data_IF_353221430952
#
_entry.id   IF_353221430952
#
_cell.length_a   1.000
_cell.length_b   1.000
_cell.length_c   1.000
_cell.angle_alpha   90.00
_cell.angle_beta   90.00
_cell.angle_gamma   90.00
#
_symmetry.space_group_name_H-M   'P 1'
#
loop_
_entity.id
_entity.type
_entity.pdbx_description
1 polymer ?
#
# COMPACT_ATOMS: atom_id res chain seq x y z
N UNK A 1 17.37 7.85 -3.12
CA UNK A 1 16.34 7.41 -2.92
C UNK A 1 15.37 8.93 -3.39
N UNK A 2 16.13 10.23 -3.93
CA UNK A 2 15.64 11.50 -4.27
C UNK A 2 14.34 11.42 -5.40
N UNK A 3 14.68 10.33 -5.95
CA UNK A 3 13.76 10.17 -7.18
C UNK A 3 12.28 9.00 -7.06
N UNK A 4 11.51 9.06 -5.79
CA UNK A 4 11.03 8.48 -5.09
C UNK A 4 10.15 9.33 -3.80
N UNK A 5 8.83 9.33 -4.09
CA UNK A 5 7.95 9.55 -2.90
C UNK A 5 6.88 8.42 -2.02
N UNK A 6 7.26 8.28 -0.81
CA UNK A 6 6.61 7.77 0.19
C UNK A 6 5.24 8.18 0.14
N UNK A 7 4.16 7.49 -0.33
CA UNK A 7 2.40 7.58 0.23
C UNK A 7 2.16 7.20 1.56
N UNK A 8 2.10 8.14 2.56
CA UNK A 8 1.59 7.37 3.73
C UNK A 8 0.13 8.11 3.86
N UNK A 9 -0.55 7.14 4.09
CA UNK A 9 -2.06 6.59 4.56
C UNK A 9 -2.51 7.10 5.86
N UNK A 10 -3.11 8.04 6.68
CA UNK A 10 -3.25 8.01 7.86
C UNK A 10 -4.74 8.46 8.45
N UNK A 11 -5.08 7.87 9.11
CA UNK A 11 -6.43 7.87 9.61
C UNK A 11 -6.15 7.27 11.51
N UNK A 12 -6.20 8.63 12.34
CA UNK A 12 -6.49 8.53 13.74
C UNK A 12 -5.04 7.54 14.28
N UNK A 13 -3.99 8.08 14.05
CA UNK A 13 -2.67 7.35 13.89
C UNK A 13 -2.03 8.84 14.43
N UNK A 14 -2.70 9.59 15.76
CA UNK A 14 -1.77 10.84 16.12
C UNK A 14 -0.78 9.78 17.55
N UNK A 15 -0.52 8.66 17.42
CA UNK A 15 0.36 8.01 18.49
C UNK A 15 1.53 7.47 17.88
N UNK A 16 1.34 6.46 16.33
CA UNK A 16 1.75 6.10 15.50
C UNK A 16 3.44 7.04 14.65
N UNK A 17 2.44 7.44 13.75
CA UNK A 17 2.72 8.11 12.80
C UNK A 17 4.16 9.16 13.05
N UNK A 18 3.87 10.39 14.43
CA UNK A 18 5.01 10.60 14.85
C UNK A 18 6.16 9.66 15.00
N UNK A 19 6.48 8.83 15.78
CA UNK A 19 6.75 8.10 15.83
C UNK A 19 8.19 7.32 15.21
N UNK A 20 6.81 6.63 13.30
CA UNK A 20 6.95 6.46 12.30
C UNK A 20 7.94 7.38 11.48
N UNK A 21 7.33 8.97 11.40
CA UNK A 21 8.23 9.63 10.65
C UNK A 21 9.55 9.94 11.15
N UNK A 22 10.13 10.16 12.77
CA UNK A 22 10.97 9.57 13.17
C UNK A 22 12.17 8.97 12.30
N UNK A 23 11.93 7.33 12.52
CA UNK A 23 12.18 6.40 11.66
C UNK A 23 12.97 6.74 10.97
N UNK A 24 11.76 7.62 9.80
CA UNK A 24 11.84 7.54 7.64
C UNK A 24 12.55 9.39 7.98
N UNK A 25 13.10 9.85 8.62
CA UNK A 25 13.32 11.60 8.79
C UNK A 25 14.38 11.56 7.57
N UNK A 26 15.90 11.09 7.91
CA UNK A 26 16.91 10.65 7.04
C UNK A 26 17.00 10.23 5.80
N UNK A 27 15.89 9.98 5.47
CA UNK A 27 15.25 9.45 4.19
C UNK A 27 15.26 10.45 2.84
N UNK A 28 16.12 10.60 1.78
CA UNK A 28 16.37 11.62 1.25
C UNK A 28 15.27 11.53 -0.12
N UNK A 29 13.93 11.73 0.51
CA UNK A 29 13.36 11.15 -0.51
C UNK A 29 11.61 12.31 -0.17
N UNK A 30 10.67 12.33 -1.01
CA UNK A 30 9.47 12.92 -1.25
C UNK A 30 8.51 12.15 -0.26
N UNK A 31 7.82 13.01 0.93
CA UNK A 31 7.21 12.25 1.82
C UNK A 31 5.47 12.97 1.89
N UNK A 32 4.22 12.25 0.90
CA UNK A 32 3.22 12.75 1.65
C UNK A 32 2.35 11.60 2.45
N UNK A 33 1.98 12.40 3.43
CA UNK A 33 0.77 12.08 4.89
C UNK A 33 -0.16 12.62 3.83
N UNK A 34 -1.09 11.11 4.06
CA UNK A 34 -2.56 11.71 3.33
C UNK A 34 -3.41 11.35 4.28
N UNK A 35 -4.23 12.43 4.44
CA UNK A 35 -5.56 12.09 6.12
C UNK A 35 -6.58 12.85 5.30
N UNK A 36 -7.18 12.61 6.70
CA UNK A 36 -8.78 13.21 6.33
C UNK A 36 -8.56 14.68 7.51
N UNK A 37 -9.11 16.06 6.82
CA UNK A 37 -9.13 17.69 7.74
C UNK A 37 -9.75 17.47 8.45
N UNK A 38 -10.49 16.57 9.01
CA UNK A 38 -11.12 16.34 10.32
C UNK A 38 -10.17 15.76 11.44
N UNK A 39 -9.42 14.75 10.64
CA UNK A 39 -8.12 14.36 11.82
C UNK A 39 -7.53 15.29 12.49
N UNK A 40 -8.50 16.11 13.41
CA UNK A 40 -6.99 16.87 14.19
C UNK A 40 -6.23 16.36 14.91
N UNK A 41 -6.32 15.27 15.55
CA UNK A 41 -5.25 14.63 16.36
C UNK A 41 -3.76 14.48 15.79
N UNK A 42 -4.36 13.41 14.59
CA UNK A 42 -3.00 13.31 13.96
C UNK A 42 -2.54 14.52 12.87
N UNK A 43 -3.46 15.13 12.81
CA UNK A 43 -2.63 16.55 12.49
C UNK A 43 -1.95 17.68 13.04
N UNK A 44 -1.97 17.42 14.68
CA UNK A 44 -1.76 17.95 15.33
C UNK A 44 0.00 17.63 15.54
N UNK A 45 -0.23 16.09 15.75
CA UNK A 45 0.87 15.39 16.42
C UNK A 45 1.96 15.58 15.05
N UNK A 46 1.78 16.15 13.70
CA UNK A 46 2.86 16.01 12.85
C UNK A 46 3.06 17.76 12.35
N UNK A 47 2.29 18.38 12.65
CA UNK A 47 2.78 19.84 12.61
C UNK A 47 3.71 19.94 12.36
N UNK A 48 4.74 19.97 13.40
CA UNK A 48 6.05 20.32 13.36
C UNK A 48 7.29 19.84 12.86
N UNK A 49 6.69 18.47 11.84
CA UNK A 49 7.88 17.67 10.77
C UNK A 49 7.47 18.81 9.62
N UNK A 50 9.11 19.33 9.37
CA UNK A 50 9.06 20.14 8.02
C UNK A 50 9.13 19.09 7.20
N UNK A 51 9.80 17.99 6.64
CA UNK A 51 10.17 17.17 5.66
C UNK A 51 8.65 16.42 5.40
N UNK A 52 7.92 16.73 5.56
CA UNK A 52 6.80 16.74 4.55
C UNK A 52 5.77 17.10 3.93
N UNK A 53 4.31 16.50 3.32
CA UNK A 53 3.62 17.65 2.67
C UNK A 53 2.34 16.87 3.44
N UNK A 54 1.78 17.33 3.90
CA UNK A 54 0.07 17.10 4.22
C UNK A 54 -0.74 17.26 3.00
N UNK A 55 -1.23 16.07 2.64
CA UNK A 55 -2.58 15.96 1.39
C UNK A 55 -3.94 15.72 2.35
N UNK A 56 -4.63 16.71 1.90
CA UNK A 56 -5.90 16.24 2.75
C UNK A 56 -7.04 15.65 1.59
N UNK A 57 -7.05 14.34 1.84
CA UNK A 57 -8.25 13.93 1.03
C UNK A 57 -9.33 14.47 0.29
N UNK A 58 -9.45 14.41 -0.67
CA UNK A 58 -10.83 14.80 -1.16
C UNK A 58 -12.06 14.07 -0.89
N UNK A 59 -11.93 12.44 -1.41
CA UNK A 59 -12.84 11.15 -0.80
C UNK A 59 -12.31 10.26 0.40
N UNK A 60 -13.22 9.95 0.72
CA UNK A 60 -13.01 9.08 1.87
C UNK A 60 -12.68 8.29 1.86
N UNK A 61 -11.57 6.98 2.24
CA UNK A 61 -11.52 5.98 2.32
C UNK A 61 -10.10 5.16 2.08
N UNK A 62 -9.43 4.07 2.11
CA UNK A 62 -8.21 4.09 2.02
C UNK A 62 -7.98 4.32 0.51
N UNK A 63 -8.43 3.10 0.12
CA UNK A 63 -8.16 3.46 -1.44
C UNK A 63 -8.35 5.04 -2.20
N UNK A 64 -9.21 5.63 -1.76
CA UNK A 64 -9.10 7.53 -2.28
C UNK A 64 -7.91 7.61 -1.71
N UNK A 65 -7.48 7.22 -0.06
CA UNK A 65 -6.01 8.22 -0.52
C UNK A 65 -4.78 7.62 -0.60
N UNK A 66 -4.93 6.43 -1.14
CA UNK A 66 -3.79 5.78 -2.01
C UNK A 66 -3.53 6.59 -2.85
N UNK A 67 -4.70 6.38 -4.29
CA UNK A 67 -4.71 7.23 -5.17
C UNK A 67 -4.62 8.34 -5.39
N UNK A 68 -5.21 9.38 -4.67
CA UNK A 68 -4.98 10.71 -4.47
C UNK A 68 -3.52 10.94 -3.98
N UNK A 69 -2.97 10.30 -3.13
CA UNK A 69 -1.54 10.42 -2.56
C UNK A 69 -0.96 10.41 -3.77
N UNK A 70 -0.69 9.08 -4.32
CA UNK A 70 0.11 9.04 -5.63
C UNK A 70 -0.44 9.61 -6.76
N UNK A 71 -1.31 10.25 -6.89
CA UNK A 71 -1.37 11.01 -8.30
C UNK A 71 -1.08 12.10 -7.92
N UNK A 72 -0.35 12.97 -7.01
CA UNK A 72 0.25 13.85 -5.98
C UNK A 72 1.44 13.72 -6.38
N UNK A 73 2.54 12.67 -6.41
CA UNK A 73 4.04 12.35 -6.41
C UNK A 73 4.07 13.51 -7.65
N UNK A 74 5.02 14.00 -7.14
CA UNK A 74 6.47 14.61 -8.04
C UNK A 74 7.40 14.05 -8.68
N UNK A 75 7.25 12.36 -8.13
CA UNK A 75 9.19 11.54 -8.59
C UNK A 75 8.45 10.68 -9.56
N UNK A 76 9.51 9.79 -10.44
CA UNK A 76 9.36 8.74 -10.74
C UNK A 76 8.47 7.64 -10.64
N UNK A 77 9.00 7.49 -9.28
CA UNK A 77 8.44 6.06 -8.38
C UNK A 77 7.78 6.59 -7.34
N UNK A 78 6.71 5.67 -6.65
CA UNK A 78 5.93 6.47 -5.35
C UNK A 78 6.67 4.84 -4.88
N UNK A 79 6.35 4.62 -3.55
CA UNK A 79 5.69 3.99 -2.51
C UNK A 79 5.04 3.97 -1.64
N UNK A 80 3.80 2.56 -1.60
CA UNK A 80 2.69 3.50 -0.08
C UNK A 80 3.58 2.42 0.89
N UNK A 81 3.33 3.08 1.93
CA UNK A 81 3.64 2.52 3.59
C UNK A 81 3.34 2.76 4.42
N UNK A 82 2.18 2.39 5.34
CA UNK A 82 1.66 2.67 6.58
C UNK A 82 1.92 3.24 7.44
N UNK A 83 0.93 4.42 7.85
CA UNK A 83 1.31 5.72 9.00
C UNK A 83 1.74 4.38 10.47
N UNK A 84 0.91 3.47 10.33
CA UNK A 84 1.52 2.41 11.73
C UNK A 84 2.96 1.62 11.94
N UNK A 85 3.56 2.04 10.88
CA UNK A 85 5.14 1.53 10.94
C UNK A 85 5.23 -0.12 10.64
N UNK A 86 4.14 -0.92 10.89
CA UNK A 86 4.25 -2.25 9.86
C UNK A 86 5.04 -2.47 9.14
N UNK A 87 4.98 -1.73 7.81
CA UNK A 87 5.57 -2.01 6.91
C UNK A 87 7.14 -1.50 7.41
N UNK A 88 7.91 -2.23 6.64
CA UNK A 88 9.43 -1.94 7.45
C UNK A 88 10.44 -1.42 6.16
N UNK A 89 10.47 -0.23 6.64
CA UNK A 89 11.24 0.87 5.45
C UNK A 89 12.77 0.25 5.01
N UNK A 90 13.54 -1.04 5.75
CA UNK A 90 14.09 -1.45 5.26
C UNK A 90 14.55 -1.89 4.01
N UNK A 91 13.35 -2.27 3.48
CA UNK A 91 13.10 -3.04 1.93
C UNK A 91 13.14 -2.12 1.41
N UNK A 92 12.90 -0.31 1.13
CA UNK A 92 13.10 0.84 0.28
C UNK A 92 14.15 0.70 -0.92
N UNK A 93 15.22 0.51 -0.35
CA UNK A 93 16.16 0.76 -0.97
C UNK A 93 16.49 -0.75 -2.18
N UNK A 94 16.16 -2.22 -1.39
CA UNK A 94 16.14 -3.06 -2.20
C UNK A 94 14.82 -3.26 -3.10
N UNK A 95 13.57 -2.77 -3.10
CA UNK A 95 12.71 -2.83 -3.75
C UNK A 95 12.75 -1.59 -4.85
N UNK A 96 13.37 -0.47 -4.57
CA UNK A 96 13.77 0.55 -5.56
C UNK A 96 14.54 0.17 -6.47
N UNK A 97 15.85 -0.52 -6.06
CA UNK A 97 16.65 -0.95 -6.70
C UNK A 97 16.67 -2.46 -8.07
N UNK A 98 15.78 -3.66 -7.42
CA UNK A 98 15.13 -4.60 -7.87
C UNK A 98 13.78 -3.88 -9.50
N UNK A 99 13.17 -2.40 -8.73
CA UNK A 99 12.08 -1.95 -10.11
C UNK A 99 13.25 -1.80 -11.18
N UNK A 100 14.19 -0.54 -11.13
CA UNK A 100 15.34 -0.53 -11.68
C UNK A 100 15.69 -1.24 -12.59
N UNK A 101 16.39 -2.11 -12.01
CA UNK A 101 17.11 -3.26 -12.81
C UNK A 101 16.09 -3.89 -13.30
N UNK A 102 15.26 -4.12 -13.03
CA UNK A 102 14.50 -5.33 -14.20
C UNK A 102 13.24 -4.58 -15.02
N UNK A 103 13.71 -3.41 -14.87
CA UNK A 103 12.60 -2.16 -15.55
C UNK A 103 10.97 -2.27 -15.35
N UNK A 104 10.53 -2.44 -14.22
CA UNK A 104 9.21 -3.35 -13.86
C UNK A 104 8.67 -2.10 -13.33
N UNK A 105 7.28 -2.10 -13.65
CA UNK A 105 6.43 -0.95 -13.59
C UNK A 105 5.83 -0.78 -12.07
N UNK A 106 5.93 -2.13 -11.48
CA UNK A 106 5.62 -2.53 -10.16
C UNK A 106 6.44 -3.46 -9.49
N UNK A 107 6.20 -3.64 -7.70
CA UNK A 107 6.92 -4.66 -7.39
C UNK A 107 6.26 -4.77 -6.06
N UNK A 108 5.60 -5.87 -5.89
CA UNK A 108 4.46 -6.37 -4.99
C UNK A 108 5.21 -6.57 -3.60
N UNK A 109 5.65 -6.22 -2.33
CA UNK A 109 6.18 -6.75 -1.21
C UNK A 109 5.02 -8.48 -0.35
N UNK A 110 5.23 -9.01 0.00
CA UNK A 110 4.99 -10.12 0.08
C UNK A 110 5.38 -10.63 1.81
N UNK A 111 4.06 -10.69 2.36
CA UNK A 111 4.56 -11.64 3.66
C UNK A 111 4.58 -13.19 3.53
N UNK A 112 4.36 -13.42 2.49
CA UNK A 112 3.90 -15.55 2.19
C UNK A 112 5.24 -15.65 0.92
N UNK A 113 5.85 -14.98 1.14
CA UNK A 113 7.34 -15.49 0.32
C UNK A 113 8.15 -15.78 0.87
N UNK A 114 9.19 -16.87 0.75
CA UNK A 114 10.14 -17.68 1.46
C UNK A 114 11.52 -17.61 0.38
N UNK A 115 12.35 -17.31 0.88
CA UNK A 115 12.93 -17.10 2.28
C UNK A 115 12.60 -15.66 2.56
N UNK A 116 12.01 -15.29 3.44
CA UNK A 116 12.53 -13.96 4.18
C UNK A 116 11.27 -12.78 4.31
N UNK A 117 10.05 -13.35 3.65
CA UNK A 117 8.96 -13.11 4.23
C UNK A 117 8.51 -13.54 5.50
N UNK A 118 7.30 -12.56 6.12
CA UNK A 118 6.50 -13.20 7.41
C UNK A 118 5.89 -12.06 8.26
N UNK A 119 5.28 -12.11 9.13
CA UNK A 119 4.53 -10.90 9.67
C UNK A 119 4.40 -11.15 11.34
N UNK A 120 4.87 -10.30 12.30
CA UNK A 120 4.44 -10.26 13.23
C UNK A 120 2.95 -9.87 13.95
N UNK A 121 2.02 -9.06 12.84
CA UNK A 121 0.73 -8.59 12.86
C UNK A 121 -0.27 -9.21 12.04
N UNK A 122 -0.19 -9.95 11.73
CA UNK A 122 -1.17 -11.55 11.11
C UNK A 122 -1.56 -12.09 11.83
N UNK A 123 -3.11 -12.52 11.91
CA UNK A 123 -3.40 -13.65 12.73
C UNK A 123 -4.51 -14.35 11.23
N UNK A 124 -4.36 -15.69 12.49
CA UNK A 124 -5.28 -16.91 11.76
C UNK A 124 -6.12 -16.59 10.84
N UNK A 125 -6.94 -15.69 10.90
CA UNK A 125 -8.28 -15.21 10.09
C UNK A 125 -7.81 -14.27 8.79
N UNK A 126 -6.87 -13.26 9.19
CA UNK A 126 -6.67 -12.51 7.71
C UNK A 126 -5.45 -13.13 6.96
N UNK A 127 -4.68 -13.91 7.90
CA UNK A 127 -3.87 -15.00 6.83
C UNK A 127 -4.46 -16.00 6.02
N UNK A 128 -5.55 -16.37 6.78
CA UNK A 128 -6.43 -17.41 5.67
C UNK A 128 -7.22 -16.39 4.77
N UNK A 129 -8.02 -15.85 5.18
CA UNK A 129 -8.66 -14.68 4.30
C UNK A 129 -7.41 -14.26 2.77
N UNK A 130 -6.29 -14.24 3.13
CA UNK A 130 -5.57 -13.70 2.09
C UNK A 130 -4.98 -14.82 1.06
N UNK A 131 -4.65 -15.85 1.93
CA UNK A 131 -4.51 -17.06 1.26
C UNK A 131 -5.60 -17.67 0.48
N UNK A 132 -7.13 -17.34 0.29
CA UNK A 132 -8.41 -17.51 -0.27
C UNK A 132 -7.90 -16.87 -1.33
N UNK A 133 -8.17 -15.36 -1.30
CA UNK A 133 -8.30 -14.14 -2.17
C UNK A 133 -7.15 -13.89 -3.05
N UNK A 134 -5.51 -14.82 -2.44
CA UNK A 134 -4.54 -14.47 -3.55
C UNK A 134 -4.42 -15.68 -4.13
N UNK A 135 -5.21 -17.27 -3.77
CA UNK A 135 -5.66 -17.91 -4.57
C UNK A 135 -6.89 -17.50 -5.86
N UNK A 136 -7.78 -17.20 -5.29
CA UNK A 136 -8.72 -16.77 -6.20
C UNK A 136 -8.22 -15.60 -7.54
N UNK A 137 -7.50 -14.67 -6.71
CA UNK A 137 -6.92 -13.70 -7.56
C UNK A 137 -5.43 -14.57 -8.74
N UNK A 138 -5.01 -15.72 -8.40
CA UNK A 138 -3.89 -16.14 -9.38
C UNK A 138 -4.82 -17.26 -10.29
N UNK A 139 -5.79 -17.96 -9.61
CA UNK A 139 -6.32 -18.74 -10.45
C UNK A 139 -7.59 -18.09 -11.84
N UNK A 140 -7.96 -16.55 -11.36
CA UNK A 140 -9.03 -16.33 -12.31
C UNK A 140 -8.91 -15.23 -12.86
N UNK A 141 -7.62 -14.65 -12.12
CA UNK A 141 -6.61 -13.27 -13.12
C UNK A 141 -5.54 -13.91 -13.41
N UNK A 142 -4.70 -15.35 -13.16
CA UNK A 142 -3.64 -15.04 -13.61
C UNK A 142 -2.27 -14.45 -12.94
N UNK A 143 -2.43 -13.66 -11.38
CA UNK A 143 -1.68 -12.72 -11.25
C UNK A 143 -0.40 -12.96 -10.92
N UNK A 144 -0.26 -14.62 -10.63
CA UNK A 144 1.19 -15.08 -10.11
C UNK A 144 2.16 -13.78 -8.92
N UNK A 145 1.21 -13.60 -7.80
CA UNK A 145 1.34 -13.02 -6.48
C UNK A 145 0.99 -14.20 -5.39
N UNK A 146 1.41 -13.09 -4.33
CA UNK A 146 1.79 -14.45 -3.05
C UNK A 146 1.10 -13.87 -1.78
N UNK A 147 0.66 -12.31 -2.33
CA UNK A 147 0.41 -11.72 -0.83
C UNK A 147 -0.52 -10.06 -2.07
N UNK A 148 -2.04 -10.75 -1.92
CA UNK A 148 -3.02 -9.62 -2.62
C UNK A 148 -3.39 -8.74 -1.66
N UNK A 149 -3.70 -9.18 -0.59
CA UNK A 149 -3.70 -8.19 0.65
C UNK A 149 -2.57 -7.14 0.81
N UNK A 150 -1.31 -7.35 0.71
CA UNK A 150 -0.41 -6.16 1.34
C UNK A 150 0.02 -5.29 0.17
N UNK A 151 -0.61 -4.18 0.68
CA UNK A 151 -0.39 -2.77 0.13
C UNK A 151 0.98 -2.00 0.16
N UNK A 152 1.88 -2.52 0.54
CA UNK A 152 3.57 -2.13 0.50
C UNK A 152 3.94 -2.42 -0.90
N UNK A 153 3.60 -1.65 -1.88
CA UNK A 153 3.69 -1.70 -2.98
C UNK A 153 4.99 -0.25 -3.66
N UNK A 154 6.19 -0.67 -3.92
CA UNK A 154 6.41 0.30 -5.07
C UNK A 154 6.35 -0.13 -6.40
N UNK A 155 6.35 1.58 -7.52
CA UNK A 155 6.14 1.42 -8.37
C UNK A 155 6.16 2.67 -9.21
N UNK A 156 6.63 3.21 -10.64
CA UNK A 156 6.48 4.10 -11.80
C UNK A 156 5.00 4.85 -11.58
N UNK A 157 5.11 5.81 -10.80
CA UNK A 157 4.15 7.19 -10.81
C UNK A 157 3.25 7.06 -11.92
N UNK A 158 3.75 7.20 -13.27
CA UNK A 158 3.30 7.23 -14.32
C UNK A 158 2.28 6.00 -14.57
N UNK A 159 2.94 5.12 -14.73
CA UNK A 159 2.36 3.28 -14.67
C UNK A 159 0.86 3.72 -13.60
N UNK A 160 1.26 4.01 -12.61
CA UNK A 160 0.29 3.88 -12.05
C UNK A 160 -0.99 5.21 -12.51
N UNK A 161 -0.95 6.30 -12.64
CA UNK A 161 -1.69 7.28 -13.28
C UNK A 161 -2.35 7.17 -14.34
N UNK A 162 -1.77 5.78 -15.07
CA UNK A 162 -2.28 5.29 -16.72
C UNK A 162 -3.49 4.36 -16.27
N UNK A 163 -3.20 4.06 -14.43
CA UNK A 163 -4.57 2.98 -14.06
C UNK A 163 -6.08 3.73 -14.04
N UNK A 164 -7.53 2.94 -14.17
CA UNK A 164 -8.16 3.36 -13.70
C UNK A 164 -8.89 3.22 -12.99
N UNK A 165 -9.06 3.20 -11.45
CA UNK A 165 -9.53 2.82 -10.27
C UNK A 165 -10.87 3.04 -9.86
N UNK A 166 -12.24 1.92 -9.83
CA UNK A 166 -13.52 2.47 -8.77
C UNK A 166 -13.35 2.13 -7.46
N UNK A 167 -12.23 1.36 -6.97
CA UNK A 167 -12.77 1.31 -5.73
C UNK A 167 -11.88 2.43 -4.62
N UNK A 168 -12.68 2.85 -3.49
CA UNK A 168 -12.66 4.08 -3.03
C UNK A 168 -12.14 3.71 -1.16
N UNK A 169 -12.03 2.02 -0.87
CA UNK A 169 -11.73 1.55 0.46
C UNK A 169 -10.89 0.74 0.22
N UNK A 170 -11.03 -0.76 0.48
CA UNK A 170 -9.88 -1.52 0.75
C UNK A 170 -9.72 -2.65 -0.02
N UNK A 171 -11.16 -2.59 -1.24
CA UNK A 171 -10.81 -3.41 -2.47
C UNK A 171 -9.94 -2.80 -3.30
N UNK A 172 -9.31 -1.89 -3.47
CA UNK A 172 -8.37 -1.24 -4.12
C UNK A 172 -7.38 -2.44 -4.13
N UNK A 173 -6.64 -2.98 -2.55
CA UNK A 173 -5.49 -4.07 -2.70
C UNK A 173 -5.80 -5.08 -3.58
N UNK A 174 -6.98 -5.23 -4.21
CA UNK A 174 -7.27 -6.28 -5.10
C UNK A 174 -7.63 -5.68 -6.27
N UNK A 175 -7.89 -4.90 -6.48
CA UNK A 175 -8.40 -3.92 -7.70
C UNK A 175 -6.83 -3.72 -8.55
N UNK A 176 -6.04 -3.06 -7.63
CA UNK A 176 -4.64 -2.79 -8.24
C UNK A 176 -3.83 -3.66 -8.84
N UNK A 177 -3.82 -4.64 -8.32
CA UNK A 177 -3.14 -5.88 -9.47
C UNK A 177 -3.80 -6.49 -10.38
N UNK A 178 -5.02 -6.96 -10.38
CA UNK A 178 -5.96 -6.77 -11.24
C UNK A 178 -5.98 -5.87 -12.66
N UNK A 179 -5.94 -4.90 -12.17
CA UNK A 179 -5.57 -3.72 -13.37
C UNK A 179 -4.44 -3.43 -13.96
N UNK A 180 -3.01 -3.90 -12.56
CA UNK A 180 -1.70 -3.97 -13.31
C UNK A 180 -1.99 -5.37 -14.80
N UNK A 181 -2.03 -6.45 -14.32
CA UNK A 181 -2.40 -7.36 -14.74
C UNK A 181 -3.19 -7.41 -16.59
N UNK A 182 -4.31 -6.31 -16.25
CA UNK A 182 -5.23 -6.70 -17.62
C UNK A 182 -4.53 -5.27 -18.43
N UNK A 183 -3.86 -4.34 -18.02
CA UNK A 183 -2.91 -3.43 -18.55
C UNK A 183 -1.82 -3.79 -19.32
N UNK A 184 -1.53 -5.69 -18.97
CA UNK A 184 -0.01 -6.21 -19.41
C UNK A 184 1.19 -5.48 -19.04
N UNK A 185 1.07 -4.88 -17.73
CA UNK A 185 2.06 -4.17 -17.05
C UNK A 185 3.17 -5.08 -16.34
N UNK A 186 4.39 -4.25 -16.51
CA UNK A 186 5.37 -5.93 -15.64
C UNK A 186 5.53 -5.81 -14.25
N UNK A 187 5.29 -6.44 -13.52
CA UNK A 187 5.74 -6.52 -12.22
C UNK A 187 5.78 -7.70 -11.37
N UNK A 188 6.68 -7.90 -10.44
CA UNK A 188 7.05 -9.25 -9.69
C UNK A 188 7.25 -8.99 -8.22
N UNK A 189 7.30 -10.04 -7.44
CA UNK A 189 7.14 -9.69 -5.93
C UNK A 189 8.57 -9.80 -5.52
N UNK A 190 8.71 -9.55 -4.25
CA UNK A 190 9.63 -9.46 -3.06
C UNK A 190 9.44 -9.89 -1.86
N UNK A 191 10.00 -10.98 -1.29
CA UNK A 191 9.78 -11.15 0.32
C UNK A 191 9.86 -9.95 1.20
N UNK A 192 9.21 -9.65 2.52
CA UNK A 192 8.86 -8.78 3.28
C UNK A 192 8.47 -8.93 4.39
N UNK A 193 9.46 -8.97 5.88
CA UNK A 193 8.65 -9.09 7.14
C UNK A 193 7.83 -7.95 7.46
N UNK A 194 6.41 -7.98 7.80
CA UNK A 194 5.84 -7.06 8.67
C UNK A 194 5.65 -7.29 10.32
N UNK A 195 6.57 -5.97 10.54
CA UNK A 195 6.59 -5.68 12.18
C UNK A 195 5.07 -5.42 12.87
N UNK A 196 5.20 -5.65 13.79
CA UNK A 196 4.25 -5.31 15.07
C UNK A 196 4.19 -3.61 14.82
N UNK A 197 2.76 -3.52 14.71
CA UNK A 197 2.15 -1.84 14.83
C UNK A 197 3.02 -0.84 15.70
N UNK A 198 3.39 0.02 15.72
CA UNK A 198 3.63 1.11 16.83
C UNK A 198 2.71 1.76 17.44
N UNK A 199 1.62 1.95 17.26
CA UNK A 199 0.28 2.19 17.71
C UNK A 199 -0.94 1.76 16.74
N UNK A 200 -2.10 2.45 17.13
CA UNK A 200 -3.21 2.16 17.03
C UNK A 200 -4.02 0.99 16.99
N UNK A 201 -5.26 1.56 16.19
CA UNK A 201 -6.47 0.18 16.31
C UNK A 201 -6.47 -0.54 14.41
N UNK A 202 -6.44 -1.54 14.17
CA UNK A 202 -6.64 -2.40 12.87
C UNK A 202 -8.21 -1.95 12.71
N UNK A 203 -8.17 -1.25 11.44
CA UNK A 203 -9.17 -0.48 10.90
C UNK A 203 -9.66 -0.99 9.97
N UNK A 204 -9.40 -2.60 9.59
CA UNK A 204 -9.44 -3.37 8.60
C UNK A 204 -10.75 -4.44 9.59
N UNK A 205 -12.15 -4.85 8.83
CA UNK A 205 -12.82 -6.08 9.31
C UNK A 205 -12.41 -6.74 8.97
N UNK A 206 -12.14 -8.18 9.08
CA UNK A 206 -12.20 -9.28 8.84
C UNK A 206 -13.24 -9.49 7.78
N UNK A 207 -14.53 -8.99 8.04
CA UNK A 207 -15.54 -9.79 7.70
C UNK A 207 -16.45 -9.38 6.50
N UNK A 208 -16.69 -7.84 6.93
CA UNK A 208 -17.39 -6.84 6.08
C UNK A 208 -16.06 -6.65 4.81
N UNK A 209 -15.10 -5.91 5.00
CA UNK A 209 -14.15 -6.37 4.34
C UNK A 209 -13.92 -6.75 3.21
N UNK A 210 -13.64 -8.61 4.23
CA UNK A 210 -13.64 -9.47 3.21
C UNK A 210 -14.68 -9.78 2.20
N UNK A 211 -15.94 -9.62 2.65
CA UNK A 211 -16.89 -9.68 1.62
C UNK A 211 -17.25 -8.66 0.58
N UNK A 212 -16.69 -7.53 0.72
CA UNK A 212 -16.42 -6.56 0.00
C UNK A 212 -15.29 -6.70 -1.22
N UNK A 213 -14.51 -7.19 -0.67
CA UNK A 213 -12.95 -7.45 -1.42
C UNK A 213 -13.81 -8.53 -2.48
N UNK A 214 -14.30 -9.70 -1.38
CA UNK A 214 -14.79 -10.95 -2.74
C UNK A 214 -16.14 -10.05 -3.68
N UNK A 215 -17.14 -9.74 -3.10
CA UNK A 215 -17.69 -8.61 -4.74
C UNK A 215 -16.91 -8.20 -5.30
N UNK A 216 -15.51 -7.58 -5.12
CA UNK A 216 -15.30 -6.89 -6.03
C UNK A 216 -14.62 -7.75 -7.08
N UNK A 217 -13.90 -8.49 -6.50
CA UNK A 217 -13.15 -9.90 -7.42
C UNK A 217 -14.40 -10.48 -8.25
N UNK A 218 -15.43 -10.86 -8.02
CA UNK A 218 -16.56 -11.16 -8.65
C UNK A 218 -16.68 -10.04 -9.97
N UNK A 219 -17.80 -8.83 -9.61
CA UNK A 219 -17.25 -8.04 -9.90
C UNK A 219 -16.62 -7.87 -11.70
N UNK A 220 -15.51 -8.12 -10.49
CA UNK A 220 -13.89 -7.30 -12.09
C UNK A 220 -13.98 -8.87 -12.64
N UNK A 221 -14.65 -10.00 -12.66
CA UNK A 221 -14.54 -10.79 -13.42
C UNK A 221 -15.50 -11.49 -14.57
N UNK A 222 -16.70 -10.81 -14.34
CA UNK A 222 -17.56 -10.49 -14.96
C UNK A 222 -17.59 -9.76 -15.80
N UNK A 223 -16.78 -8.38 -15.64
CA UNK A 223 -16.26 -6.66 -16.48
C UNK A 223 -15.34 -7.06 -16.75
N UNK A 224 -14.95 -7.89 -17.94
CA UNK A 224 -14.32 -8.03 -18.82
C UNK A 224 -13.63 -6.36 -19.62
#
# INVERSE_FOLDING_TARGET
MQDLTLIIPAKYESESLPIFLNEIKELSCQKIVVLDESDNETINSIKHFKNIEILYQKKTGYGSALIEGISNASTNFFCIINADGSMNPKYLDKMLFKVKEKGLDFLFASRYEHPGGGSDDDNLITSIGNFLFTKIGNLFFSLKISDILFTYVLGKTKSFNDLSFSSKDFTLCVEFPIEVKRKKLKYDTIPSYERNRIGGKKKVNAFKDGLLILFKMIRMFFNK
#
